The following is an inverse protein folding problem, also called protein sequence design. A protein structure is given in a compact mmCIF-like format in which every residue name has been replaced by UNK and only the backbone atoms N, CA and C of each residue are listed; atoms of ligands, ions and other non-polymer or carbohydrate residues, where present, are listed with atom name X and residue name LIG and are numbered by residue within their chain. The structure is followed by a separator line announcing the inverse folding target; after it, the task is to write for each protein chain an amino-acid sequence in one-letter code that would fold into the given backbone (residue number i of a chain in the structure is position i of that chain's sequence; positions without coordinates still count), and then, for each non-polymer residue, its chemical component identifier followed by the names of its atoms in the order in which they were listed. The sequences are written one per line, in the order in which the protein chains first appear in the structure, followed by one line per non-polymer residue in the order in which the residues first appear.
data_IF_313788587371
#
_entry.id   IF_313788587371
#
_cell.length_a   1.000
_cell.length_b   1.000
_cell.length_c   1.000
_cell.angle_alpha   90.00
_cell.angle_beta   90.00
_cell.angle_gamma   90.00
#
_symmetry.space_group_name_H-M   'P 1'
#
loop_
_entity.id
_entity.type
_entity.pdbx_description
1 polymer ?
#
# COMPACT_ATOMS: atom_id res chain seq x y z
N UNK A 1 13.78 -23.18 -3.55
CA UNK A 1 14.78 -22.21 -1.97
C UNK A 1 14.53 -23.25 -1.07
N UNK A 2 14.85 -23.49 -0.14
CA UNK A 2 14.39 -24.51 1.06
C UNK A 2 14.62 -23.37 2.26
N UNK A 3 13.18 -22.95 3.17
CA UNK A 3 12.58 -22.09 3.70
C UNK A 3 11.17 -21.60 4.05
N UNK A 4 10.44 -21.11 4.57
CA UNK A 4 9.14 -21.05 4.44
C UNK A 4 8.31 -20.25 3.61
N UNK A 5 7.36 -20.81 3.36
CA UNK A 5 6.46 -20.29 2.56
C UNK A 5 6.26 -18.80 2.38
N UNK A 6 6.45 -17.88 1.45
CA UNK A 6 5.99 -16.75 1.18
C UNK A 6 6.75 -16.21 -0.17
N UNK A 7 5.76 -15.05 -0.74
CA UNK A 7 6.49 -14.03 -1.46
C UNK A 7 7.88 -13.90 -1.35
N UNK A 8 8.06 -12.59 -0.63
CA UNK A 8 9.13 -12.13 0.19
C UNK A 8 10.23 -13.46 0.45
N UNK A 9 10.13 -14.39 0.88
CA UNK A 9 10.92 -15.31 1.26
C UNK A 9 11.40 -15.83 -0.08
N UNK A 10 10.71 -15.90 -1.26
CA UNK A 10 11.36 -16.19 -2.58
C UNK A 10 12.49 -15.13 -2.97
N UNK A 11 11.77 -14.19 -2.95
CA UNK A 11 12.21 -12.71 -3.20
C UNK A 11 13.84 -12.56 -2.40
N UNK A 12 14.13 -12.78 -1.29
CA UNK A 12 15.01 -12.84 0.26
C UNK A 12 16.03 -13.93 -1.07
N UNK A 13 15.74 -14.92 -1.30
CA UNK A 13 16.24 -16.16 -1.95
C UNK A 13 17.12 -15.83 -3.38
N UNK A 14 16.06 -14.90 -4.10
CA UNK A 14 16.61 -14.52 -5.02
C UNK A 14 17.74 -13.42 -4.95
N UNK A 15 17.60 -12.88 -3.81
CA UNK A 15 18.64 -11.10 -3.60
C UNK A 15 19.66 -12.05 -2.71
N UNK A 16 19.85 -13.48 -2.25
CA UNK A 16 20.85 -13.79 -1.69
C UNK A 16 21.78 -14.54 -3.36
N UNK A 17 21.07 -15.11 -3.72
CA UNK A 17 21.51 -15.59 -5.26
C UNK A 17 22.47 -14.03 -5.89
N UNK A 18 21.88 -13.17 -6.22
CA UNK A 18 22.19 -11.79 -6.64
C UNK A 18 23.90 -11.11 -6.03
N UNK A 19 23.41 -11.69 -4.21
CA UNK A 19 24.53 -11.34 -3.67
C UNK A 19 25.84 -11.87 -4.16
N UNK A 20 25.68 -13.72 -3.63
CA UNK A 20 26.52 -14.50 -4.11
C UNK A 20 26.97 -14.67 -5.84
N UNK A 21 26.45 -14.08 -6.40
CA UNK A 21 26.72 -14.56 -8.19
C UNK A 21 27.86 -12.98 -8.43
N UNK A 22 27.37 -12.36 -7.93
CA UNK A 22 28.07 -11.02 -7.97
C UNK A 22 27.44 -9.97 -9.38
N UNK A 23 25.89 -10.36 -9.42
CA UNK A 23 25.14 -10.04 -10.71
C UNK A 23 25.24 -8.18 -10.35
N UNK A 24 25.40 -7.50 -11.05
CA UNK A 24 25.14 -6.16 -11.88
C UNK A 24 23.42 -5.86 -11.30
N UNK A 25 23.03 -6.17 -11.91
CA UNK A 25 21.26 -6.13 -12.30
C UNK A 25 20.54 -7.35 -11.59
N UNK A 26 19.49 -7.39 -10.59
CA UNK A 26 18.63 -8.44 -10.36
C UNK A 26 17.15 -8.28 -10.88
N UNK A 27 16.60 -8.53 -12.05
CA UNK A 27 15.43 -8.49 -12.62
C UNK A 27 14.21 -9.25 -11.65
N UNK A 28 13.22 -8.82 -11.13
CA UNK A 28 11.94 -9.68 -10.80
C UNK A 28 10.95 -9.63 -10.94
N UNK A 29 10.44 -10.49 -11.69
CA UNK A 29 8.96 -10.59 -12.54
C UNK A 29 7.86 -11.76 -11.53
N UNK A 30 6.59 -11.18 -11.81
CA UNK A 30 5.88 -12.49 -11.86
C UNK A 30 5.31 -13.52 -12.63
N UNK A 31 5.68 -14.41 -11.91
CA UNK A 31 5.01 -15.70 -12.75
C UNK A 31 3.58 -16.15 -13.06
N UNK A 32 3.27 -15.03 -12.55
CA UNK A 32 1.17 -14.84 -13.39
C UNK A 32 1.43 -13.49 -14.00
N UNK A 33 2.27 -12.78 -14.58
CA UNK A 33 2.04 -11.65 -15.04
C UNK A 33 1.34 -12.26 -16.36
N UNK A 34 0.19 -11.58 -16.65
CA UNK A 34 -0.75 -12.05 -17.97
C UNK A 34 0.10 -11.64 -19.59
N UNK A 35 0.27 -10.28 -19.21
CA UNK A 35 1.05 -9.59 -20.21
C UNK A 35 2.42 -9.14 -20.51
N UNK A 36 3.38 -10.11 -20.02
CA UNK A 36 4.38 -10.00 -20.01
C UNK A 36 4.79 -9.93 -21.53
N UNK A 37 5.57 -9.00 -22.45
CA UNK A 37 6.36 -9.22 -23.34
C UNK A 37 7.89 -8.76 -23.26
N UNK A 38 8.38 -9.17 -24.26
CA UNK A 38 9.84 -9.09 -24.86
C UNK A 38 10.79 -8.06 -24.18
N UNK A 39 10.28 -6.73 -24.37
CA UNK A 39 10.63 -5.33 -24.43
C UNK A 39 10.42 -5.32 -22.70
N UNK A 40 9.81 -5.40 -21.78
CA UNK A 40 9.54 -5.11 -20.53
C UNK A 40 11.43 -5.44 -19.77
N UNK A 41 11.88 -6.56 -20.09
CA UNK A 41 13.24 -6.69 -18.67
C UNK A 41 14.43 -6.06 -19.54
N UNK A 42 14.28 -5.73 -20.96
CA UNK A 42 15.39 -4.48 -21.41
C UNK A 42 14.84 -3.33 -20.46
N UNK A 43 13.91 -2.88 -20.89
CA UNK A 43 13.35 -1.30 -19.94
C UNK A 43 13.61 -1.63 -18.74
N UNK A 44 13.64 -2.48 -17.16
CA UNK A 44 13.70 -2.42 -16.19
C UNK A 44 15.09 -2.70 -15.98
N UNK A 45 15.90 -3.35 -16.88
CA UNK A 45 17.15 -3.86 -16.38
C UNK A 45 17.89 -2.91 -16.69
N UNK A 46 17.85 -2.23 -18.18
CA UNK A 46 18.75 -0.79 -18.85
C UNK A 46 18.70 0.53 -17.36
N UNK A 47 18.16 0.86 -16.89
CA UNK A 47 18.28 1.71 -16.29
C UNK A 47 19.55 1.55 -15.06
N UNK A 48 19.03 0.72 -14.35
CA UNK A 48 19.62 0.08 -13.34
C UNK A 48 21.23 -0.06 -14.08
N UNK A 49 21.38 -1.05 -14.77
CA UNK A 49 22.80 -0.82 -15.29
C UNK A 49 23.10 0.08 -15.97
N UNK A 50 22.99 1.10 -15.93
CA UNK A 50 23.18 2.52 -16.42
C UNK A 50 23.55 3.67 -15.03
N UNK A 51 23.20 3.08 -13.90
CA UNK A 51 23.27 3.40 -12.64
C UNK A 51 22.10 4.32 -12.05
N UNK A 52 21.45 3.41 -12.04
CA UNK A 52 20.07 3.56 -11.22
C UNK A 52 20.07 2.29 -9.87
N UNK A 53 19.73 2.38 -8.75
CA UNK A 53 19.94 1.40 -7.88
C UNK A 53 18.25 0.65 -7.71
N UNK A 54 17.34 1.06 -8.04
CA UNK A 54 16.51 0.78 -8.51
C UNK A 54 15.02 0.88 -10.06
N UNK A 55 14.91 -0.23 -10.05
CA UNK A 55 13.76 0.63 -11.29
C UNK A 55 12.57 0.10 -11.54
N UNK A 56 11.39 0.34 -10.65
CA UNK A 56 10.06 -0.18 -10.99
C UNK A 56 9.04 0.12 -12.25
N UNK A 57 8.32 -1.00 -12.20
CA UNK A 57 7.70 -1.19 -12.84
C UNK A 57 6.34 -0.11 -12.59
N UNK A 58 5.66 0.38 -14.25
CA UNK A 58 4.61 1.45 -13.99
C UNK A 58 3.70 0.90 -15.37
N UNK A 59 2.47 0.43 -14.44
CA UNK A 59 1.32 -0.52 -15.42
C UNK A 59 0.27 0.48 -15.32
N UNK A 60 -0.31 0.04 -16.80
CA UNK A 60 -1.73 0.50 -16.94
C UNK A 60 -2.75 -1.09 -16.36
N UNK A 61 -3.65 -0.63 -15.78
CA UNK A 61 -4.78 -1.94 -15.16
C UNK A 61 -6.01 -1.28 -14.81
N UNK A 62 -7.00 -2.00 -14.35
CA UNK A 62 -8.21 -1.41 -13.83
C UNK A 62 -8.08 -0.74 -12.91
N UNK A 63 -9.42 -0.03 -12.60
CA UNK A 63 -9.50 0.06 -11.16
C UNK A 63 -9.88 -0.98 -10.29
N UNK A 64 -9.95 -1.81 -10.59
CA UNK A 64 -10.38 -2.96 -9.57
C UNK A 64 -9.30 -4.18 -9.07
N UNK A 65 -8.10 -4.02 -10.28
CA UNK A 65 -6.68 -4.10 -9.95
C UNK A 65 -5.75 -2.85 -9.27
N UNK A 66 -6.05 -1.63 -9.49
CA UNK A 66 -5.36 -0.94 -8.97
C UNK A 66 -5.85 -0.53 -7.37
N UNK A 67 -7.12 -0.76 -6.58
CA UNK A 67 -7.87 -0.20 -5.96
C UNK A 67 -6.93 0.14 -4.36
N UNK A 68 -5.48 -1.09 -4.23
CA UNK A 68 -4.93 -0.81 -3.28
C UNK A 68 -4.05 -0.09 -3.00
N UNK A 69 -3.98 -0.23 -4.13
CA UNK A 69 -2.67 0.43 -5.02
C UNK A 69 -3.16 2.51 -4.95
N UNK A 70 -4.19 2.55 -5.47
CA UNK A 70 -4.54 3.81 -5.60
C UNK A 70 -5.40 4.67 -4.27
N UNK A 71 -5.77 3.88 -3.79
CA UNK A 71 -6.43 4.31 -2.18
C UNK A 71 -5.61 4.28 -1.13
N UNK A 72 -4.64 3.37 -0.84
CA UNK A 72 -3.95 3.54 0.27
C UNK A 72 -2.10 3.92 0.35
N UNK A 73 -1.59 2.38 -0.80
CA UNK A 73 -0.17 2.50 -0.85
C UNK A 73 0.15 3.50 -1.32
N UNK A 74 -0.18 3.93 -2.60
CA UNK A 74 0.36 5.23 -3.05
C UNK A 74 0.21 6.79 -2.51
N UNK A 75 -1.11 6.59 -1.75
CA UNK A 75 -1.63 7.72 -0.86
C UNK A 75 -0.74 7.98 0.56
N UNK A 76 -0.35 6.42 0.93
CA UNK A 76 0.46 6.85 2.24
C UNK A 76 1.81 7.04 1.92
N UNK A 77 2.25 6.33 0.29
CA UNK A 77 3.83 7.18 0.31
C UNK A 77 3.64 8.55 0.21
N UNK A 78 3.25 9.29 -0.78
CA UNK A 78 2.89 10.54 -0.88
C UNK A 78 2.93 11.10 0.62
N UNK A 79 2.24 10.78 1.45
CA UNK A 79 2.04 11.27 2.80
C UNK A 79 3.20 10.90 3.52
N UNK A 80 3.78 9.73 3.62
CA UNK A 80 4.73 9.53 4.24
C UNK A 80 6.65 10.30 3.88
N UNK A 81 6.65 10.12 2.97
CA UNK A 81 8.16 10.45 1.62
C UNK A 81 8.01 11.63 1.06
N UNK A 82 6.37 12.05 0.77
CA UNK A 82 5.99 13.23 -0.39
C UNK A 82 6.84 12.72 -1.99
N UNK A 83 6.59 11.63 -2.07
CA UNK A 83 7.68 11.37 -3.06
C UNK A 83 6.38 10.58 -3.96
N UNK A 84 6.62 10.58 -5.63
CA UNK A 84 5.08 10.51 -6.81
C UNK A 84 5.40 9.36 -7.28
N UNK A 85 6.21 7.86 -6.07
CA UNK A 85 6.64 7.00 -6.78
C UNK A 85 5.34 5.97 -7.15
N UNK A 86 4.83 6.16 -7.82
CA UNK A 86 3.16 5.82 -8.31
C UNK A 86 2.82 4.36 -8.28
N UNK A 87 3.95 3.65 -7.85
CA UNK A 87 3.52 1.90 -7.86
C UNK A 87 4.38 1.08 -7.26
N UNK A 88 4.24 1.72 -5.84
CA UNK A 88 5.08 0.95 -4.66
C UNK A 88 4.69 -0.19 -4.33
N UNK A 89 3.19 -0.71 -5.04
CA UNK A 89 3.32 -2.53 -5.07
C UNK A 89 3.79 -3.32 -5.71
N UNK A 90 4.48 -2.76 -7.27
CA UNK A 90 4.90 -3.43 -8.22
C UNK A 90 5.49 -5.01 -8.10
N UNK A 91 5.07 -5.80 -8.87
CA UNK A 91 5.52 -7.33 -9.08
C UNK A 91 6.73 -7.49 -9.96
N UNK A 92 6.98 -5.99 -10.46
CA UNK A 92 7.88 -6.48 -11.55
C UNK A 92 8.98 -4.86 -11.60
N UNK A 93 9.75 -5.50 -10.97
CA UNK A 93 11.50 -4.29 -10.37
C UNK A 93 12.53 -4.73 -10.91
N UNK A 94 13.44 -3.88 -11.06
CA UNK A 94 14.84 -4.86 -11.22
C UNK A 94 15.97 -3.73 -10.05
N UNK A 95 16.76 -4.54 -9.29
CA UNK A 95 17.62 -3.69 -8.21
C UNK A 95 18.99 -3.71 -8.99
N UNK A 96 19.81 -3.06 -8.15
CA UNK A 96 20.76 -3.11 -8.63
C UNK A 96 21.61 -4.32 -8.03
N UNK A 97 23.11 -4.57 -8.23
CA UNK A 97 24.09 -5.76 -7.25
C UNK A 97 24.19 -5.65 -5.62
N UNK A 98 23.96 -4.44 -5.91
CA UNK A 98 24.63 -3.06 -4.14
C UNK A 98 23.25 -3.46 -3.41
N UNK A 99 22.38 -2.53 -4.14
CA UNK A 99 20.89 -2.70 -3.14
C UNK A 99 20.68 -3.84 -3.02
N UNK A 100 20.44 -5.19 -3.87
CA UNK A 100 20.41 -6.13 -3.54
C UNK A 100 20.56 -7.22 -2.16
N UNK A 101 22.86 -6.61 -1.81
CA UNK A 101 23.07 -6.76 -0.72
C UNK A 101 23.06 -6.21 0.33
N UNK A 102 22.39 -5.04 0.09
CA UNK A 102 22.18 -4.08 1.15
C UNK A 102 20.41 -4.42 1.80
N UNK A 103 19.62 -4.75 0.90
CA UNK A 103 18.31 -5.09 1.47
C UNK A 103 18.13 -6.56 2.64
N UNK A 104 18.90 -7.78 0.97
CA UNK A 104 19.47 -8.96 2.24
C UNK A 104 20.09 -9.28 3.16
N UNK A 105 21.00 -7.87 3.75
CA UNK A 105 21.15 -8.02 4.91
C UNK A 105 20.73 -7.57 6.15
N UNK A 106 19.25 -7.25 5.62
CA UNK A 106 18.64 -6.32 6.68
C UNK A 106 17.38 -6.91 7.77
N UNK A 107 17.40 -6.90 9.08
CA UNK A 107 16.37 -7.17 9.75
C UNK A 107 15.28 -7.13 9.50
N UNK A 108 14.87 -8.13 8.63
CA UNK A 108 13.10 -7.97 8.90
C UNK A 108 12.83 -9.00 8.08
N UNK A 109 13.51 -10.06 7.27
CA UNK A 109 12.85 -11.57 6.87
C UNK A 109 12.03 -12.17 7.98
N UNK A 110 11.78 -12.02 9.16
CA UNK A 110 10.85 -12.86 10.33
C UNK A 110 9.66 -11.91 10.46
N UNK A 111 9.44 -11.05 9.66
CA UNK A 111 8.31 -10.06 9.86
C UNK A 111 7.15 -10.00 7.89
N UNK A 112 6.33 -9.42 7.83
CA UNK A 112 5.71 -9.34 6.46
C UNK A 112 6.08 -8.94 5.44
N UNK A 113 7.60 -8.57 5.45
CA UNK A 113 8.49 -8.43 4.26
C UNK A 113 8.79 -9.69 4.21
N UNK A 114 9.10 -10.81 5.02
CA UNK A 114 9.14 -12.06 4.45
C UNK A 114 7.64 -12.77 3.41
N UNK A 115 6.67 -12.08 3.35
CA UNK A 115 5.08 -12.36 2.83
C UNK A 115 4.89 -11.81 1.74
N UNK A 116 3.63 -11.40 1.79
CA UNK A 116 3.18 -9.89 1.28
C UNK A 116 4.02 -8.63 1.16
N UNK A 117 4.41 -8.24 2.19
CA UNK A 117 4.73 -7.19 2.61
C UNK A 117 6.72 -6.65 1.49
N UNK A 118 7.13 -7.34 1.21
CA UNK A 118 8.25 -7.27 -0.02
C UNK A 118 8.14 -6.14 -0.59
N UNK A 119 7.30 -6.07 -1.59
CA UNK A 119 7.07 -5.03 -2.49
C UNK A 119 7.18 -3.63 -2.11
N UNK A 120 6.27 -3.47 -1.25
CA UNK A 120 6.22 -1.83 -0.42
C UNK A 120 7.34 -1.64 0.11
N UNK A 121 7.55 -2.85 1.49
CA UNK A 121 9.04 -2.46 1.98
C UNK A 121 10.47 -2.17 0.56
N UNK A 122 10.34 -2.82 -0.35
CA UNK A 122 11.48 -2.32 -1.24
C UNK A 122 11.36 -0.84 -1.86
N UNK A 123 10.16 -0.51 -2.34
CA UNK A 123 9.77 0.95 -2.58
C UNK A 123 10.17 1.64 -0.96
N UNK A 124 9.45 1.49 -0.29
CA UNK A 124 9.57 2.93 1.12
C UNK A 124 10.74 2.62 1.70
N UNK A 125 11.69 1.74 1.93
CA UNK A 125 13.26 1.25 2.14
C UNK A 125 14.26 1.93 1.35
N UNK A 126 14.26 2.23 -0.33
CA UNK A 126 14.99 2.43 -1.56
C UNK A 126 14.37 4.25 -0.78
N UNK A 127 13.55 4.92 -1.08
CA UNK A 127 12.98 5.86 -0.81
C UNK A 127 13.86 6.33 0.42
N UNK A 128 13.76 5.55 1.81
CA UNK A 128 13.77 6.00 2.91
C UNK A 128 15.47 5.96 3.02
N UNK A 129 16.09 5.53 2.50
CA UNK A 129 17.90 5.43 2.16
C UNK A 129 18.29 6.55 0.79
N UNK A 130 17.41 7.00 0.33
CA UNK A 130 17.78 8.73 -0.50
C UNK A 130 18.27 7.47 -1.95
N UNK A 131 17.99 6.68 -2.13
CA UNK A 131 18.33 5.61 -3.40
C UNK A 131 17.91 6.22 -4.50
N UNK A 132 18.47 6.12 -5.94
CA UNK A 132 18.21 6.13 -7.08
C UNK A 132 17.10 5.62 -7.62
N UNK A 133 16.13 6.03 -7.69
CA UNK A 133 14.88 5.07 -7.94
C UNK A 133 14.48 5.99 -9.64
N UNK A 134 13.90 4.77 -10.27
CA UNK A 134 13.26 5.11 -11.25
C UNK A 134 11.94 4.25 -11.47
N UNK A 135 10.98 5.31 -12.33
CA UNK A 135 10.39 4.75 -12.90
C UNK A 135 10.06 4.22 -14.37
N UNK A 136 9.26 2.61 -14.45
CA UNK A 136 9.47 2.78 -16.23
C UNK A 136 8.39 2.39 -16.62
N UNK A 137 7.79 2.71 -17.39
CA UNK A 137 6.25 2.40 -18.15
C UNK A 137 6.36 1.11 -19.06
N UNK A 138 5.60 -0.25 -18.54
CA UNK A 138 6.14 -1.26 -19.08
C UNK A 138 4.45 -1.43 -20.10
N UNK A 139 3.65 -0.44 -19.90
CA UNK A 139 2.21 -0.52 -20.44
C UNK A 139 1.40 -1.44 -20.03
N UNK A 140 0.72 -2.18 -20.52
CA UNK A 140 -0.78 -2.70 -19.88
C UNK A 140 -0.10 -4.16 -18.98
N UNK A 141 -0.11 -4.54 -17.74
CA UNK A 141 0.19 -5.57 -17.18
C UNK A 141 -1.13 -6.56 -17.35
N UNK A 142 -2.52 -6.29 -17.03
CA UNK A 142 -3.52 -6.98 -17.28
C UNK A 142 -3.54 -6.86 -15.79
N UNK A 143 -5.21 -7.67 -15.78
CA UNK A 143 -6.13 -7.96 -14.72
C UNK A 143 -5.34 -9.58 -14.12
N UNK A 144 -5.09 -9.40 -13.03
CA UNK A 144 -5.01 -10.16 -11.83
C UNK A 144 -6.13 -10.00 -10.89
N UNK A 145 -7.23 -10.98 -11.07
CA UNK A 145 -8.95 -11.07 -10.33
C UNK A 145 -9.01 -10.26 -8.97
N UNK A 146 -9.30 -9.32 -8.55
CA UNK A 146 -9.88 -9.02 -7.34
C UNK A 146 -9.05 -9.42 -6.42
N UNK A 147 -7.97 -8.20 -6.03
CA UNK A 147 -6.88 -8.12 -5.06
C UNK A 147 -7.27 -7.17 -4.40
N UNK A 148 -7.53 -6.67 -3.36
CA UNK A 148 -7.99 -7.91 -2.41
C UNK A 148 -9.33 -7.94 -2.62
N UNK A 149 -9.98 -9.18 -2.38
CA UNK A 149 -11.60 -9.87 -2.83
C UNK A 149 -11.77 -10.63 -0.94
N UNK A 150 -11.01 -11.17 -0.48
CA UNK A 150 -11.52 -12.24 0.91
C UNK A 150 -11.65 -10.98 2.09
N UNK A 151 -12.27 -11.07 2.70
CA UNK A 151 -12.41 -10.62 4.06
C UNK A 151 -10.76 -11.12 5.22
N UNK A 152 -9.82 -12.16 4.96
CA UNK A 152 -9.21 -12.14 5.72
C UNK A 152 -7.81 -12.62 4.42
N UNK A 153 -7.52 -11.37 3.35
CA UNK A 153 -7.15 -10.98 2.47
C UNK A 153 -5.72 -10.71 3.22
N UNK A 154 -4.87 -11.84 3.15
CA UNK A 154 -3.30 -11.45 4.05
C UNK A 154 -2.26 -11.01 3.37
N UNK A 155 -2.58 -10.40 1.33
CA UNK A 155 -1.58 -9.73 1.18
C UNK A 155 -2.42 -7.90 1.32
N UNK A 156 -3.54 -7.48 1.81
CA UNK A 156 -3.74 -6.27 2.91
C UNK A 156 -3.48 -6.42 3.73
N UNK A 157 -3.35 -7.05 4.65
CA UNK A 157 -2.51 -7.64 6.35
C UNK A 157 -1.08 -6.99 6.33
N UNK A 158 -0.38 -7.39 5.17
CA UNK A 158 0.76 -7.72 5.17
C UNK A 158 1.50 -5.94 4.76
N UNK A 159 0.63 -5.73 3.75
CA UNK A 159 1.28 -4.68 2.60
C UNK A 159 0.90 -3.86 3.45
N UNK A 160 -0.19 -3.43 4.47
CA UNK A 160 -0.31 -2.74 5.53
C UNK A 160 0.02 -2.59 6.47
N UNK A 161 0.23 -3.46 7.38
CA UNK A 161 0.87 -3.77 8.02
C UNK A 161 2.56 -3.18 7.90
N UNK A 162 3.12 -3.48 7.05
CA UNK A 162 4.39 -2.83 6.31
C UNK A 162 4.37 -1.41 6.51
N UNK A 163 3.43 -0.71 5.66
CA UNK A 163 3.69 0.42 5.56
C UNK A 163 3.10 1.19 6.98
N UNK A 164 2.34 0.80 8.17
CA UNK A 164 2.16 1.82 8.98
C UNK A 164 3.31 1.23 10.06
N UNK A 165 4.03 0.13 10.14
CA UNK A 165 5.22 -0.38 10.66
C UNK A 165 6.44 1.12 10.47
N UNK A 166 6.54 1.24 9.15
CA UNK A 166 7.24 2.71 9.24
C UNK A 166 7.28 4.28 9.54
N UNK A 167 5.65 4.07 10.26
CA UNK A 167 5.77 5.01 11.53
C UNK A 167 6.37 5.60 12.48
N UNK A 168 6.00 4.14 13.20
CA UNK A 168 7.31 3.67 14.51
C UNK A 168 9.15 4.04 13.95
N UNK A 169 8.68 2.88 12.64
CA UNK A 169 10.66 3.08 12.55
C UNK A 169 11.28 4.23 12.32
N UNK A 170 10.55 4.86 11.18
CA UNK A 170 11.30 5.88 10.38
C UNK A 170 10.67 7.15 11.15
N UNK A 171 10.50 7.21 12.39
CA UNK A 171 9.56 8.47 12.92
C UNK A 171 10.34 9.50 12.25
N UNK A 172 11.35 10.23 11.71
CA UNK A 172 11.71 11.48 11.93
C UNK A 172 11.72 11.72 10.24
N UNK A 173 11.49 10.77 9.29
CA UNK A 173 10.97 10.95 7.81
C UNK A 173 9.67 11.67 7.65
N UNK A 174 8.81 11.43 8.05
CA UNK A 174 7.23 11.92 8.05
C UNK A 174 6.94 12.83 9.16
N UNK A 175 7.84 13.30 9.73
CA UNK A 175 7.60 14.11 10.74
C UNK A 175 7.97 15.51 10.36
N UNK A 176 8.98 15.74 9.43
CA UNK A 176 9.83 16.49 8.67
C UNK A 176 8.64 16.58 7.71
N UNK A 177 8.89 18.55 7.67
CA UNK A 177 7.81 18.82 6.16
C UNK A 177 9.24 18.21 5.12
N UNK A 178 9.14 17.67 3.94
CA UNK A 178 9.68 17.11 3.08
C UNK A 178 9.29 17.95 2.19
N UNK A 179 10.20 18.68 0.81
CA UNK A 179 9.55 19.10 -0.29
C UNK A 179 9.59 17.64 -1.26
N UNK A 180 8.66 18.19 -2.47
CA UNK A 180 8.26 16.84 -2.93
C UNK A 180 9.26 16.46 -4.00
N UNK A 181 9.73 15.20 -3.73
CA UNK A 181 10.56 14.48 -4.50
C UNK A 181 10.00 13.89 -5.83
N UNK A 182 10.11 14.38 -6.87
CA UNK A 182 9.62 13.61 -7.87
C UNK A 182 10.66 12.30 -8.44
N UNK A 183 10.24 11.58 -8.46
CA UNK A 183 10.92 10.47 -9.16
C UNK A 183 10.88 9.63 -10.73
N UNK A 184 12.17 9.90 -11.35
CA UNK A 184 12.06 10.26 -12.73
C UNK A 184 11.61 8.99 -12.94
N UNK A 185 10.53 9.48 -14.48
CA UNK A 185 10.06 8.59 -15.48
C UNK A 185 10.32 8.19 -16.49
N UNK A 186 10.16 6.97 -17.05
CA UNK A 186 11.06 6.71 -18.32
C UNK A 186 10.20 5.53 -19.14
N UNK A 187 9.88 5.53 -20.37
CA UNK A 187 9.21 5.04 -21.39
C UNK A 187 7.77 5.98 -21.47
N UNK A 188 6.93 5.06 -23.13
CA UNK A 188 6.49 5.76 -23.89
C UNK A 188 5.11 6.46 -22.79
N UNK A 189 4.50 6.62 -21.76
CA UNK A 189 3.77 6.85 -20.94
C UNK A 189 2.08 6.96 -22.06
N UNK A 190 1.92 5.79 -22.35
CA UNK A 190 1.31 5.19 -23.27
C UNK A 190 -0.24 5.45 -23.08
N UNK A 191 -1.20 5.57 -23.52
CA UNK A 191 -2.71 6.60 -23.58
C UNK A 191 -3.28 4.89 -22.99
N UNK A 192 -3.64 5.00 -21.60
CA UNK A 192 -3.82 3.79 -20.82
C UNK A 192 -5.36 3.56 -21.50
N UNK A 193 -5.91 2.40 -21.00
CA UNK A 193 -7.05 1.42 -21.65
C UNK A 193 -8.02 2.26 -20.78
N UNK A 194 -9.62 2.20 -21.60
CA UNK A 194 -10.93 2.46 -20.65
C UNK A 194 -10.90 0.46 -20.12
N UNK A 195 -11.55 0.70 -18.87
CA UNK A 195 -11.47 -0.27 -18.44
C UNK A 195 -13.02 -0.26 -17.97
N UNK A 196 -14.43 -1.22 -18.10
CA UNK A 196 -15.35 -1.31 -17.45
C UNK A 196 -15.73 -2.69 -16.80
N UNK A 197 -14.94 -3.23 -16.29
CA UNK A 197 -15.00 -3.84 -15.47
C UNK A 197 -15.19 -3.91 -14.12
N UNK A 198 -16.21 -4.48 -13.72
CA UNK A 198 -16.84 -4.19 -12.29
C UNK A 198 -17.41 -5.72 -11.13
N UNK A 199 -16.44 -6.44 -11.34
CA UNK A 199 -16.85 -7.86 -11.51
C UNK A 199 -16.15 -8.38 -9.88
N UNK A 200 -15.74 -7.36 -9.10
CA UNK A 200 -15.55 -7.69 -7.81
C UNK A 200 -16.21 -6.53 -6.99
N UNK A 201 -17.17 -5.66 -7.39
CA UNK A 201 -17.80 -4.95 -6.95
C UNK A 201 -18.88 -5.25 -5.91
N UNK A 202 -19.61 -6.73 -6.07
CA UNK A 202 -20.53 -7.44 -5.84
C UNK A 202 -19.85 -7.66 -3.84
N UNK A 203 -18.45 -8.33 -4.08
CA UNK A 203 -18.04 -9.07 -2.87
C UNK A 203 -17.23 -7.96 -2.25
N UNK A 204 -16.91 -7.08 -2.60
CA UNK A 204 -16.56 -5.34 -2.24
C UNK A 204 -17.56 -4.98 -1.31
N UNK A 205 -18.61 -4.88 -1.63
CA UNK A 205 -20.02 -4.29 -0.83
C UNK A 205 -20.20 -5.51 0.30
N UNK A 206 -19.95 -6.93 -0.09
CA UNK A 206 -21.06 -8.03 0.98
C UNK A 206 -19.54 -8.07 1.79
N UNK A 207 -18.42 -7.58 1.67
CA UNK A 207 -17.04 -7.52 2.18
C UNK A 207 -17.56 -6.82 3.74
N UNK A 208 -17.86 -4.80 2.60
CA UNK A 208 -17.68 -3.82 3.49
C UNK A 208 -19.13 -4.39 5.02
N UNK A 209 -19.97 -4.76 4.40
CA UNK A 209 -21.39 -4.76 5.02
C UNK A 209 -21.36 -6.25 6.15
N UNK A 210 -20.42 -7.34 5.78
CA UNK A 210 -20.14 -7.83 6.69
C UNK A 210 -19.02 -7.69 8.20
N UNK A 211 -18.24 -6.84 7.56
CA UNK A 211 -17.17 -6.33 8.44
C UNK A 211 -18.19 -5.08 9.36
N UNK A 212 -19.06 -4.77 8.64
CA UNK A 212 -20.04 -3.79 9.56
C UNK A 212 -20.70 -4.35 10.51
N UNK A 213 -21.22 -5.84 10.32
CA UNK A 213 -21.80 -6.79 11.12
C UNK A 213 -20.76 -7.23 12.06
N UNK A 214 -19.65 -7.64 12.28
CA UNK A 214 -18.83 -8.41 12.44
C UNK A 214 -17.71 -7.75 13.87
N UNK A 215 -17.56 -6.56 13.13
CA UNK A 215 -16.37 -5.75 13.47
C UNK A 215 -16.53 -4.14 14.04
N UNK A 216 -18.12 -3.88 14.24
CA UNK A 216 -18.58 -2.89 14.35
C UNK A 216 -17.41 -2.31 15.74
N UNK A 217 -17.51 -3.14 17.35
CA UNK A 217 -16.63 -2.54 18.45
C UNK A 217 -15.08 -2.80 18.37
N UNK A 218 -14.57 -3.27 17.39
CA UNK A 218 -13.11 -3.17 17.08
C UNK A 218 -13.67 -1.81 16.69
N UNK A 219 -14.21 -1.04 15.13
CA UNK A 219 -14.05 0.57 15.06
C UNK A 219 -14.32 1.24 15.89
N UNK A 220 -14.98 1.16 16.85
CA UNK A 220 -15.88 1.83 18.26
C UNK A 220 -14.07 1.79 19.07
N UNK A 221 -13.05 1.04 19.10
CA UNK A 221 -12.32 1.27 19.76
C UNK A 221 -11.10 2.10 18.72
N UNK A 222 -11.34 1.63 17.73
CA UNK A 222 -9.99 2.65 16.38
C UNK A 222 -10.75 3.69 16.46
N UNK A 223 -11.84 4.22 15.60
CA UNK A 223 -12.52 5.20 15.40
C UNK A 223 -13.08 6.25 16.41
N UNK A 224 -12.70 7.64 15.96
CA UNK A 224 -13.65 8.76 16.26
C UNK A 224 -14.98 8.55 16.30
N UNK A 225 -16.06 9.19 17.28
CA UNK A 225 -17.51 9.04 17.31
C UNK A 225 -17.64 9.27 15.82
N UNK A 226 -17.36 10.70 15.34
CA UNK A 226 -17.55 11.52 14.37
C UNK A 226 -17.12 10.25 12.68
N UNK A 227 -15.76 9.92 12.67
CA UNK A 227 -15.54 9.07 11.96
C UNK A 227 -16.47 7.56 11.93
N UNK A 228 -16.72 7.46 12.99
CA UNK A 228 -17.63 5.78 13.00
C UNK A 228 -19.27 6.34 13.23
N UNK A 229 -19.62 7.54 13.00
CA UNK A 229 -21.08 7.55 12.46
C UNK A 229 -20.79 8.03 11.00
N UNK A 230 -19.85 8.28 10.49
CA UNK A 230 -19.79 8.48 9.31
C UNK A 230 -19.67 7.65 8.23
N UNK A 231 -18.69 6.37 8.45
CA UNK A 231 -18.97 5.29 8.16
C UNK A 231 -20.09 4.34 8.48
N UNK A 232 -20.57 4.26 9.32
CA UNK A 232 -21.82 3.36 9.43
C UNK A 232 -22.96 3.82 9.15
N UNK A 233 -22.96 5.22 8.68
CA UNK A 233 -24.05 5.62 7.66
C UNK A 233 -24.01 4.90 6.42
N UNK A 234 -22.49 4.43 5.75
CA UNK A 234 -22.60 3.93 4.56
C UNK A 234 -22.98 2.82 4.10
N UNK A 235 -22.81 2.20 5.37
CA UNK A 235 -23.61 0.61 5.42
C UNK A 235 -24.80 0.41 4.79
N UNK A 236 -25.78 1.14 4.53
CA UNK A 236 -27.04 1.10 4.85
C UNK A 236 -27.41 1.74 3.34
N UNK A 237 -26.27 2.38 3.01
CA UNK A 237 -25.96 2.46 1.49
C UNK A 237 -26.22 1.92 -0.25
N UNK A 238 -27.22 1.98 -0.89
CA UNK A 238 -26.73 0.94 -1.85
C UNK A 238 -25.47 1.21 -2.72
N UNK A 239 -25.50 0.21 -3.33
CA UNK A 239 -24.14 0.32 -4.17
C UNK A 239 -23.93 1.53 -5.54
N UNK A 240 -24.92 2.27 -5.81
CA UNK A 240 -25.33 3.19 -6.97
C UNK A 240 -24.62 4.59 -6.01
N UNK A 241 -25.36 4.46 -4.65
CA UNK A 241 -25.33 5.91 -4.07
C UNK A 241 -24.06 5.74 -2.92
N UNK A 242 -23.83 4.77 -2.14
CA UNK A 242 -22.44 4.03 -1.83
C UNK A 242 -21.42 5.56 -1.66
N UNK A 243 -21.12 6.59 -0.94
CA UNK A 243 -19.94 7.40 -1.37
C UNK A 243 -19.20 7.53 -0.01
N UNK A 244 -18.05 6.38 -0.17
CA UNK A 244 -16.66 7.17 0.83
C UNK A 244 -15.72 8.13 0.12
N UNK A 245 -16.35 8.60 0.73
CA UNK A 245 -15.08 10.45 0.14
C UNK A 245 -14.10 10.10 0.71
N UNK A 246 -12.72 10.67 -0.15
CA UNK A 246 -11.58 11.08 -0.15
C UNK A 246 -11.24 11.63 1.60
N UNK A 247 -11.91 12.20 1.50
CA UNK A 247 -11.81 12.84 3.16
C UNK A 247 -12.39 11.95 4.46
N UNK A 248 -12.80 11.44 4.31
CA UNK A 248 -13.35 9.82 5.17
C UNK A 248 -12.73 8.86 5.13
N UNK A 249 -12.26 8.52 4.26
CA UNK A 249 -11.24 7.50 4.17
C UNK A 249 -9.69 8.10 4.17
N UNK A 250 -9.69 8.99 4.51
CA UNK A 250 -8.07 9.51 4.57
C UNK A 250 -8.36 9.97 6.24
N UNK A 251 -9.40 9.92 7.13
CA UNK A 251 -9.34 10.08 8.16
C UNK A 251 -9.45 8.73 9.02
N UNK A 252 -10.32 7.36 7.85
CA UNK A 252 -9.94 6.18 8.73
C UNK A 252 -8.75 5.18 8.90
N UNK A 253 -7.82 6.04 7.58
CA UNK A 253 -6.57 5.48 7.40
C UNK A 253 -5.51 5.92 8.33
N UNK A 254 -5.62 7.67 8.96
CA UNK A 254 -5.02 8.25 9.73
C UNK A 254 -4.95 7.52 10.99
N UNK A 255 -6.26 7.51 11.20
CA UNK A 255 -6.50 7.03 12.96
C UNK A 255 -6.64 5.59 13.01
N UNK A 256 -6.17 4.61 12.02
CA UNK A 256 -6.03 3.26 11.99
C UNK A 256 -4.24 3.21 12.40
N UNK A 257 -3.95 4.17 11.37
CA UNK A 257 -2.27 4.21 11.01
C UNK A 257 -1.61 4.31 13.16
N UNK A 258 -2.76 4.94 13.40
CA UNK A 258 -2.25 5.86 14.99
C UNK A 258 -2.59 4.34 16.14
N UNK A 259 -3.52 3.71 15.76
CA UNK A 259 -3.99 2.56 16.77
C UNK A 259 -2.74 1.83 16.41
N UNK A 260 -2.62 1.03 15.51
CA UNK A 260 -1.73 0.15 14.83
C UNK A 260 -0.32 0.22 14.94
N UNK A 261 0.04 1.59 15.60
CA UNK A 261 1.40 1.58 16.41
C UNK A 261 1.49 2.30 17.97
N UNK A 262 0.58 2.97 17.89
CA UNK A 262 0.08 3.14 19.51
C UNK A 262 -0.86 2.77 20.80
N UNK A 263 -1.92 1.87 20.19
CA UNK A 263 -2.80 1.01 20.49
C UNK A 263 -2.39 0.08 21.64
N UNK A 264 -2.78 -0.51 22.39
CA UNK A 264 -2.68 -1.79 23.13
C UNK A 264 -3.62 -2.65 22.68
N UNK A 265 -2.83 -3.70 21.92
CA UNK A 265 -3.35 -5.32 21.08
C UNK A 265 -2.94 -5.64 20.37
N UNK A 266 -3.18 -6.36 19.74
CA UNK A 266 -2.68 -7.08 18.17
C UNK A 266 -2.78 -6.32 17.31
N UNK A 267 -1.35 -5.58 16.69
CA UNK A 267 -1.57 -4.51 15.17
C UNK A 267 -2.49 -5.31 14.15
N UNK A 268 -2.41 -6.76 13.98
CA UNK A 268 -2.53 -7.17 12.84
C UNK A 268 -4.14 -7.51 12.88
N UNK A 269 -4.70 -7.74 14.45
CA UNK A 269 -6.19 -7.32 14.15
C UNK A 269 -6.50 -5.94 14.07
N UNK A 270 -5.58 -4.92 14.13
CA UNK A 270 -6.00 -3.63 13.83
C UNK A 270 -6.43 -3.79 12.19
N UNK A 271 -5.25 -3.95 11.53
CA UNK A 271 -5.34 -3.89 9.64
C UNK A 271 -6.17 -4.82 9.52
N UNK A 272 -6.95 -6.12 10.24
CA UNK A 272 -7.89 -6.88 9.76
C UNK A 272 -9.48 -6.19 9.68
N UNK A 273 -9.56 -5.24 10.74
CA UNK A 273 -10.59 -4.34 11.07
C UNK A 273 -10.48 -3.17 9.95
N UNK A 274 -9.70 -2.77 9.18
CA UNK A 274 -9.47 -1.94 8.23
C UNK A 274 -9.90 -2.75 7.09
N UNK A 275 -9.30 -3.71 6.64
CA UNK A 275 -9.83 -4.43 5.24
C UNK A 275 -11.20 -4.29 4.83
N UNK A 276 -12.70 -4.71 5.69
CA UNK A 276 -13.38 -4.41 5.05
C UNK A 276 -13.85 -2.65 5.02
N UNK A 277 -13.78 -2.24 5.55
CA UNK A 277 -13.28 -0.54 5.16
C UNK A 277 -12.70 -0.49 4.34
N UNK A 278 -11.87 -0.95 3.75
CA UNK A 278 -10.80 -0.43 2.34
C UNK A 278 -11.70 -0.66 1.21
N UNK A 279 -12.73 -1.91 1.63
CA UNK A 279 -13.64 -2.55 0.47
C UNK A 279 -14.90 -1.69 0.32
N UNK A 280 -15.21 -1.04 1.39
CA UNK A 280 -16.10 0.07 1.54
C UNK A 280 -15.95 1.58 0.25
N UNK A 281 -14.47 1.91 0.48
CA UNK A 281 -13.52 2.75 -0.21
C UNK A 281 -13.34 2.24 -1.93
N UNK A 282 -13.01 1.29 -2.51
CA UNK A 282 -12.86 0.37 -3.45
C UNK A 282 -14.25 0.56 -4.32
N UNK A 283 -15.33 -0.13 -3.83
CA UNK A 283 -16.66 0.16 -3.90
C UNK A 283 -16.73 1.68 -4.54
N UNK A 284 -16.80 2.93 -4.00
CA UNK A 284 -17.17 3.84 -4.46
C UNK A 284 -15.95 4.56 -5.66
N UNK A 285 -14.84 3.47 -5.37
CA UNK A 285 -13.59 4.20 -6.27
C UNK A 285 -13.75 3.29 -8.03
N UNK A 286 -13.80 1.98 -7.55
CA UNK A 286 -14.30 1.08 -9.15
C UNK A 286 -15.82 2.15 -9.61
N UNK A 287 -16.57 2.52 -8.75
CA UNK A 287 -17.62 2.50 -10.07
C UNK A 287 -17.07 4.42 -10.47
N UNK A 288 -16.92 5.40 -9.31
CA UNK A 288 -16.31 5.97 -9.87
C UNK A 288 -15.03 6.46 -11.64
N UNK A 289 -14.71 4.97 -11.40
CA UNK A 289 -13.37 4.82 -12.32
C UNK A 289 -14.06 4.24 -13.72
N UNK A 290 -15.02 4.06 -13.73
CA UNK A 290 -15.95 3.37 -14.70
C UNK A 290 -15.81 4.07 -15.89
N UNK A 291 -15.23 3.64 -17.14
CA UNK A 291 -15.45 4.70 -18.28
C UNK A 291 -14.55 5.72 -18.40
N UNK A 292 -13.48 5.34 -17.55
CA UNK A 292 -12.51 6.61 -17.39
C UNK A 292 -11.11 6.25 -18.33
N UNK A 293 -10.86 7.32 -18.57
CA UNK A 293 -9.03 7.01 -18.99
C UNK A 293 -8.13 6.94 -17.89
N UNK A 294 -7.04 6.32 -18.18
CA UNK A 294 -6.00 6.10 -17.57
C UNK A 294 -5.66 7.48 -16.74
N UNK A 295 -5.69 8.77 -17.26
CA UNK A 295 -5.75 10.20 -16.55
C UNK A 295 -6.58 10.56 -15.95
N UNK A 296 -7.88 10.14 -16.03
CA UNK A 296 -9.38 9.94 -15.28
C UNK A 296 -9.29 9.67 -13.96
N UNK A 297 -8.53 8.41 -13.76
CA UNK A 297 -8.40 7.64 -12.66
C UNK A 297 -7.54 7.82 -12.31
N UNK A 298 -6.09 8.54 -12.18
CA UNK A 298 -5.34 9.02 -11.86
C UNK A 298 -5.75 10.71 -11.32
N UNK A 299 -6.55 11.59 -11.72
CA UNK A 299 -7.40 12.47 -10.95
C UNK A 299 -8.03 12.14 -9.67
N UNK A 300 -8.70 10.94 -9.71
CA UNK A 300 -9.30 10.11 -8.69
C UNK A 300 -8.12 9.84 -7.66
N UNK A 301 -7.70 9.37 -7.42
CA UNK A 301 -6.21 8.82 -6.90
C UNK A 301 -5.33 10.24 -6.46
N UNK A 302 -5.59 11.32 -7.11
CA UNK A 302 -5.19 12.49 -6.46
C UNK A 302 -6.12 13.12 -5.83
N UNK A 303 -6.93 12.73 -5.57
CA UNK A 303 -8.22 13.27 -4.78
C UNK A 303 -7.57 13.11 -3.21
N UNK A 304 -7.37 11.12 -3.00
CA UNK A 304 -7.25 10.55 -1.97
C UNK A 304 -5.53 11.12 -1.39
N UNK A 305 -4.50 11.08 -2.48
CA UNK A 305 -3.25 11.76 -2.10
C UNK A 305 -3.84 12.93 -1.36
N UNK A 306 -4.57 13.94 -1.72
CA UNK A 306 -4.56 15.39 -1.78
C UNK A 306 -5.03 15.03 -0.06
N UNK A 307 -6.07 14.60 -0.58
CA UNK A 307 -7.21 14.18 1.75
C UNK A 307 -6.38 13.72 2.18
N UNK A 308 -5.30 12.29 2.24
CA UNK A 308 -4.66 12.29 2.63
C UNK A 308 -3.42 13.16 3.63
N UNK A 309 -2.70 14.07 2.45
CA UNK A 309 -2.17 14.45 2.74
C UNK A 309 -2.06 15.99 3.79
N UNK A 310 -3.34 16.43 3.32
CA UNK A 310 -3.92 17.48 4.48
C UNK A 310 -3.81 17.09 5.74
N UNK A 311 -4.11 15.40 6.19
CA UNK A 311 -4.21 14.99 7.39
C UNK A 311 -3.10 14.95 8.24
N UNK A 312 -1.82 15.29 7.61
CA UNK A 312 -0.39 15.14 8.16
C UNK A 312 -0.98 15.86 9.82
N UNK A 313 -1.36 16.99 10.09
CA UNK A 313 -1.24 17.58 11.25
C UNK A 313 -2.10 16.75 12.26
N UNK A 314 -3.48 16.26 11.41
CA UNK A 314 -4.30 15.27 12.88
C UNK A 314 -3.35 14.43 12.82
N UNK A 315 -3.08 13.88 12.10
CA UNK A 315 -1.81 12.35 12.47
C UNK A 315 -0.54 12.96 13.32
N UNK A 316 -0.15 14.02 13.47
CA UNK A 316 1.08 14.28 14.24
C UNK A 316 0.36 14.75 15.54
N UNK A 317 -0.98 15.35 15.15
CA UNK A 317 -2.02 15.63 16.52
C UNK A 317 -2.59 13.84 17.51
N UNK A 318 -2.48 13.34 16.65
CA UNK A 318 -3.15 12.38 17.64
C UNK A 318 -2.43 10.87 17.56
N UNK A 319 -1.18 11.18 17.30
CA UNK A 319 0.35 10.47 17.45
C UNK A 319 0.87 11.09 18.54
N UNK A 320 0.69 12.29 18.75
CA UNK A 320 0.97 12.59 20.36
C UNK A 320 0.45 12.86 21.40
N UNK A 321 -0.71 12.80 21.12
CA UNK A 321 -2.20 12.81 22.00
C UNK A 321 -2.44 11.20 22.30
N UNK A 322 -2.27 10.25 21.70
CA UNK A 322 -2.56 9.05 22.02
C UNK A 322 -1.87 8.44 23.30
N UNK A 323 -2.50 8.28 24.29
CA UNK A 323 -2.49 7.78 25.53
C UNK A 323 -3.42 6.39 25.33
N UNK A 324 -2.74 5.35 25.81
CA UNK A 324 -2.96 3.85 25.64
C UNK A 324 -4.09 3.47 26.85
N UNK A 325 -4.91 2.91 26.67
CA UNK A 325 -5.89 3.13 27.78
C UNK A 325 -5.59 2.72 29.22
N UNK A 326 -5.61 3.50 30.08
CA UNK A 326 -5.07 3.53 31.38
C UNK A 326 -6.14 3.07 32.16
N UNK A 327 -6.02 1.75 32.28
CA UNK A 327 -7.67 1.35 33.37
C UNK A 327 -7.78 1.85 34.21
N UNK A 328 -9.00 2.73 34.25
CA UNK A 328 -9.61 3.32 35.61
C UNK A 328 -9.68 2.48 36.46
N UNK A 329 -9.55 1.12 36.58
CA UNK A 329 -9.56 0.52 37.84
C UNK A 329 -8.70 0.78 39.17
N UNK A 330 -7.44 1.39 39.12
CA UNK A 330 -6.45 1.94 39.50
C UNK A 330 -5.65 0.90 41.10
N UNK A 331 -5.77 -0.02 40.72
CA UNK A 331 -5.39 -1.33 41.37
C UNK A 331 -3.79 -1.46 40.96
N UNK A 332 -2.61 -0.60 41.05
CA UNK A 332 -1.61 -0.89 42.00
C UNK A 332 -1.52 -0.18 42.97
N UNK A 333 -2.00 -0.44 43.96
CA UNK A 333 -1.17 -0.24 45.33
C UNK A 333 -0.22 -1.73 45.31
N UNK A 334 1.01 -1.92 45.96
CA UNK A 334 1.82 -2.81 46.54
C UNK A 334 2.82 -2.29 46.00
N UNK A 335 4.17 -1.37 46.60
CA UNK A 335 5.09 -1.81 47.02
C UNK A 335 5.88 -3.42 48.16
#
# INVERSE_FOLDING_TARGET
YAGGMGKGNAIRAILEATALSGAHACAIVEARCPAITPEWLPALVQPVLTGNDLAMAAYDRSAQSSALTDNLAYPFVRLFFNADLREPLAGEFCLSGDLARDLVSRDVWETDVARFGVNVWVAMQALADGRRIVQVDVGHRGDAHCEPGSLADLRFLHVVGTQFRYLTTHRSVWQQEAPERAIPFQGPQAEGRVYTDDECMDQFLEGFREGGATLMEMWRQVLSEETLEAVTRLLDEPAETLDFSPELWANVIVEFAVVYNRGEGDPDRVVEALLPLFYGRAVTYVRQSQGLSREGREALTEEVVQALVERRSLLVTLWGKYRPWIDPSGYWQGD
#
